data_IF_616945013644
#
_entry.id   IF_616945013644
#
_cell.length_a   1.000
_cell.length_b   1.000
_cell.length_c   1.000
_cell.angle_alpha   90.00
_cell.angle_beta   90.00
_cell.angle_gamma   90.00
#
_symmetry.space_group_name_H-M   'P 1'
#
loop_
_entity.id
_entity.type
_entity.pdbx_description
1 polymer ?
#
# COMPACT_ATOMS: atom_id res chain seq x y z
N UNK A 1 33.85 -3.34 32.63
CA UNK A 1 32.97 -4.20 31.90
C UNK A 1 32.08 -3.98 31.74
N UNK A 2 30.98 -2.81 32.59
CA UNK A 2 30.15 -2.60 32.48
C UNK A 2 29.84 -1.12 31.60
N UNK A 3 31.01 -0.78 31.04
CA UNK A 3 31.02 0.62 30.49
C UNK A 3 30.60 -0.27 28.86
N UNK A 4 31.83 -1.75 28.98
CA UNK A 4 31.53 -1.90 27.20
C UNK A 4 30.02 -2.19 26.96
N UNK A 5 29.32 -2.85 27.63
CA UNK A 5 27.70 -3.64 27.42
C UNK A 5 27.05 -2.31 27.23
N UNK A 6 27.49 -1.27 27.60
CA UNK A 6 26.46 0.00 27.92
C UNK A 6 27.36 0.85 26.37
N UNK A 7 28.17 0.44 25.93
CA UNK A 7 28.70 0.99 24.35
C UNK A 7 28.20 0.37 23.41
N UNK A 8 27.86 -0.84 23.44
CA UNK A 8 27.54 -1.94 22.22
C UNK A 8 25.93 -1.84 22.61
N UNK A 9 25.30 -1.34 23.19
CA UNK A 9 23.87 -1.26 23.63
C UNK A 9 23.58 -0.10 22.81
N UNK A 10 24.41 1.11 23.31
CA UNK A 10 23.93 2.53 22.33
C UNK A 10 24.42 2.19 21.21
N UNK A 11 24.86 1.60 20.35
CA UNK A 11 25.48 1.60 19.38
C UNK A 11 24.23 0.76 18.22
N UNK A 12 24.05 -0.67 18.80
CA UNK A 12 22.78 -0.77 18.31
C UNK A 12 21.77 -0.42 18.13
N UNK A 13 21.28 0.83 19.16
CA UNK A 13 19.92 1.87 19.29
C UNK A 13 20.07 2.36 17.91
N UNK A 14 21.84 3.09 17.72
CA UNK A 14 21.95 4.08 16.72
C UNK A 14 21.71 3.57 15.41
N UNK A 15 21.88 2.60 15.16
CA UNK A 15 22.18 1.67 13.70
C UNK A 15 21.19 1.29 13.62
N UNK A 16 19.80 0.85 14.58
CA UNK A 16 18.72 1.20 14.55
C UNK A 16 17.59 2.42 14.27
N UNK A 17 17.97 2.97 14.53
CA UNK A 17 17.24 4.76 14.28
C UNK A 17 18.00 5.38 13.00
N UNK A 18 19.42 4.55 12.55
CA UNK A 18 19.88 5.38 11.38
C UNK A 18 19.22 4.24 10.24
N UNK A 19 18.56 2.87 10.30
CA UNK A 19 17.84 2.11 9.53
C UNK A 19 16.92 2.92 9.55
N UNK A 20 15.74 3.47 10.31
CA UNK A 20 14.24 3.69 9.86
C UNK A 20 14.46 4.91 9.48
N UNK A 21 15.59 6.16 9.63
CA UNK A 21 15.45 6.97 8.86
C UNK A 21 15.80 7.23 7.51
N UNK A 22 16.82 6.00 7.06
CA UNK A 22 17.16 5.81 5.56
C UNK A 22 16.06 5.55 5.04
N UNK A 23 14.85 4.47 5.71
CA UNK A 23 13.92 4.26 4.81
C UNK A 23 12.66 4.97 4.70
N UNK A 24 12.60 6.06 5.89
CA UNK A 24 11.97 7.65 5.54
C UNK A 24 12.24 8.23 4.76
N UNK A 25 13.65 8.08 4.17
CA UNK A 25 13.98 9.23 3.28
C UNK A 25 14.20 8.86 2.01
N UNK A 26 14.16 7.54 2.07
CA UNK A 26 14.06 6.89 0.81
C UNK A 26 12.89 7.15 0.14
N UNK A 27 11.61 7.09 1.41
CA UNK A 27 10.00 7.26 1.16
C UNK A 27 9.80 8.22 1.07
N UNK A 28 10.72 9.87 0.84
CA UNK A 28 10.74 10.88 0.48
C UNK A 28 11.12 11.29 -0.50
N UNK A 29 11.88 10.35 -1.01
CA UNK A 29 12.16 10.90 -2.33
C UNK A 29 11.74 10.63 -3.43
N UNK A 30 11.13 9.29 -3.09
CA UNK A 30 10.16 8.59 -4.89
C UNK A 30 8.86 9.72 -4.46
N UNK A 31 8.43 9.93 -3.24
CA UNK A 31 6.95 10.74 -3.13
C UNK A 31 7.67 12.26 -3.58
N UNK A 32 8.77 12.80 -3.80
CA UNK A 32 9.00 13.91 -4.75
C UNK A 32 8.59 14.25 -6.17
N UNK A 33 9.39 13.08 -6.73
CA UNK A 33 9.15 12.99 -8.17
C UNK A 33 7.67 12.22 -8.44
N UNK A 34 6.68 12.48 -7.79
CA UNK A 34 5.58 12.31 -8.28
C UNK A 34 5.01 10.38 -8.56
N UNK A 35 6.33 9.85 -8.50
CA UNK A 35 6.24 8.53 -8.76
C UNK A 35 5.89 7.86 -7.33
N UNK A 36 5.16 7.26 -7.56
CA UNK A 36 4.87 6.27 -6.42
C UNK A 36 4.81 4.37 -6.94
N UNK A 37 5.63 3.85 -6.33
CA UNK A 37 5.95 2.34 -6.46
C UNK A 37 4.65 1.61 -6.47
N UNK A 38 4.66 0.83 -7.95
CA UNK A 38 3.63 0.22 -7.73
C UNK A 38 3.16 -1.19 -6.60
N UNK A 39 3.75 -1.49 -5.95
CA UNK A 39 3.64 -2.12 -4.83
C UNK A 39 3.36 -1.57 -3.76
N UNK A 40 3.45 0.05 -3.55
CA UNK A 40 2.71 0.62 -2.25
C UNK A 40 1.44 0.95 -2.68
N UNK A 41 1.24 1.54 -4.05
CA UNK A 41 -0.17 1.84 -4.61
C UNK A 41 -1.30 0.24 -4.31
N UNK A 42 -0.79 -1.05 -4.55
CA UNK A 42 -1.14 -2.17 -4.35
C UNK A 42 -1.65 -2.29 -3.34
N UNK A 43 -0.54 -1.94 -2.52
CA UNK A 43 -0.62 -2.33 -0.55
C UNK A 43 -1.77 -1.45 -0.19
N UNK A 44 -1.82 -0.24 -0.41
CA UNK A 44 -2.74 0.97 -0.27
C UNK A 44 -4.29 0.76 -0.83
N UNK A 45 -4.19 -0.38 -1.57
CA UNK A 45 -5.67 0.10 -2.17
C UNK A 45 -6.27 -1.29 -1.48
N UNK A 46 -5.96 -2.06 -1.39
CA UNK A 46 -5.81 -3.62 -0.66
C UNK A 46 -6.50 -3.12 1.18
N UNK A 47 -5.71 -2.65 1.82
CA UNK A 47 -5.61 -2.13 2.73
C UNK A 47 -7.06 -1.00 2.88
N UNK A 48 -7.18 -0.48 2.16
CA UNK A 48 -8.33 0.81 1.79
C UNK A 48 -9.84 -0.52 1.40
N UNK A 49 -9.29 -1.35 1.11
CA UNK A 49 -10.83 -2.01 0.13
C UNK A 49 -11.50 -3.23 1.87
N UNK A 50 -10.07 -3.60 2.30
CA UNK A 50 -10.45 -4.57 3.29
C UNK A 50 -10.38 -3.69 4.76
N UNK A 51 -10.58 -2.29 5.08
CA UNK A 51 -11.17 -1.06 6.27
C UNK A 51 -12.94 -0.98 5.69
N UNK A 52 -13.24 -1.37 4.34
CA UNK A 52 -14.23 -0.51 3.95
C UNK A 52 -15.14 -2.02 4.65
N UNK A 53 -16.39 -1.33 5.06
CA UNK A 53 -17.49 -2.31 5.57
C UNK A 53 -18.67 -3.10 4.69
N UNK A 54 -18.75 -2.31 3.66
CA UNK A 54 -19.44 -3.01 2.12
C UNK A 54 -18.02 -3.89 1.79
N UNK A 55 -17.42 -3.73 1.68
CA UNK A 55 -16.14 -4.63 0.56
C UNK A 55 -15.20 -5.51 1.26
N UNK A 56 -15.09 -5.66 2.42
CA UNK A 56 -14.10 -6.38 3.20
C UNK A 56 -14.40 -7.93 3.41
N UNK A 57 -15.82 -8.22 3.10
CA UNK A 57 -16.24 -9.35 2.94
C UNK A 57 -16.11 -10.54 1.73
N UNK A 58 -14.84 -9.42 0.71
CA UNK A 58 -15.28 -9.96 -0.73
C UNK A 58 -13.64 -10.63 -1.01
N UNK A 59 -13.11 -11.22 -1.40
CA UNK A 59 -11.77 -11.38 -1.87
C UNK A 59 -11.97 -11.11 -3.39
N UNK A 60 -11.18 -9.51 -3.32
CA UNK A 60 -10.75 -9.26 -3.84
C UNK A 60 -9.55 -8.55 -4.33
N UNK A 61 -8.64 -9.16 -4.86
CA UNK A 61 -7.50 -9.25 -5.97
C UNK A 61 -7.11 -8.11 -6.89
N UNK A 62 -5.63 -7.72 -6.29
CA UNK A 62 -4.91 -6.17 -6.65
C UNK A 62 -3.77 -6.45 -7.05
N UNK A 63 -3.90 -5.63 -8.52
CA UNK A 63 -2.46 -5.95 -8.77
C UNK A 63 -1.84 -4.31 -9.73
N UNK A 64 -0.49 -3.57 -9.61
CA UNK A 64 -0.65 -2.44 -9.88
C UNK A 64 0.64 -2.63 -11.02
N UNK A 65 0.18 -2.33 -12.33
CA UNK A 65 1.30 -2.07 -13.32
C UNK A 65 1.48 -0.69 -13.94
N UNK A 66 2.37 0.31 -13.78
CA UNK A 66 2.66 1.50 -14.35
C UNK A 66 1.57 2.50 -14.05
N UNK A 67 1.52 1.99 -12.72
CA UNK A 67 0.55 3.01 -12.36
C UNK A 67 -1.41 2.60 -12.50
N UNK A 68 -1.47 1.81 -12.88
CA UNK A 68 -2.69 0.50 -13.51
C UNK A 68 -3.08 0.10 -12.63
N UNK A 69 -4.01 0.52 -11.94
CA UNK A 69 -4.27 -0.55 -10.91
C UNK A 69 -5.93 -1.67 -11.67
N UNK A 70 -5.72 -3.19 -11.42
CA UNK A 70 -6.38 -4.01 -12.14
C UNK A 70 -7.27 -4.34 -10.74
N UNK A 71 -8.15 -4.58 -10.63
CA UNK A 71 -9.15 -5.32 -9.73
C UNK A 71 -9.80 -6.36 -10.01
N UNK A 72 -9.76 -7.52 -9.36
CA UNK A 72 -10.38 -9.01 -10.07
C UNK A 72 -10.98 -9.69 -8.95
N UNK A 73 -11.71 -10.46 -9.32
CA UNK A 73 -12.69 -11.05 -8.34
C UNK A 73 -14.01 -11.25 -8.37
N UNK A 74 -15.20 -11.71 -6.75
CA UNK A 74 -16.24 -11.90 -7.50
C UNK A 74 -16.92 -10.72 -5.94
N UNK A 75 -18.09 -10.30 -6.41
CA UNK A 75 -18.64 -9.82 -5.79
C UNK A 75 -20.40 -9.66 -6.02
N UNK A 76 -21.25 -9.63 -4.74
CA UNK A 76 -22.85 -9.82 -5.30
C UNK A 76 -23.58 -9.00 -5.91
N UNK A 77 -22.93 -7.76 -6.11
CA UNK A 77 -23.71 -6.98 -6.70
C UNK A 77 -22.49 -5.27 -7.42
N UNK A 78 -24.03 -4.59 -8.22
CA UNK A 78 -22.89 -3.42 -8.69
C UNK A 78 -22.38 -2.89 -8.28
N UNK A 79 -22.55 -2.09 -7.30
CA UNK A 79 -22.86 -1.18 -6.47
C UNK A 79 -21.10 -1.82 -5.70
N UNK A 80 -21.24 -3.07 -5.44
CA UNK A 80 -19.29 -3.18 -5.01
C UNK A 80 -18.53 -3.11 -6.26
N UNK A 81 -18.66 -3.41 -7.13
CA UNK A 81 -18.01 -3.09 -8.10
C UNK A 81 -17.27 -1.53 -8.23
N UNK A 82 -18.81 -0.73 -8.41
CA UNK A 82 -18.58 0.58 -8.61
C UNK A 82 -17.90 1.41 -7.24
N UNK A 83 -17.87 1.13 -6.40
CA UNK A 83 -17.17 1.40 -5.04
C UNK A 83 -15.94 0.99 -4.84
N UNK A 84 -15.86 -0.54 -5.47
CA UNK A 84 -13.58 -0.99 -5.42
C UNK A 84 -13.37 0.21 -5.84
N UNK A 85 -13.88 0.15 -7.13
CA UNK A 85 -13.39 1.48 -8.00
C UNK A 85 -13.00 3.07 -8.00
N UNK A 86 -13.87 3.39 -6.85
CA UNK A 86 -13.78 4.13 -6.74
C UNK A 86 -12.59 4.72 -5.81
N UNK A 87 -12.92 3.53 -4.61
CA UNK A 87 -11.67 3.65 -3.58
C UNK A 87 -10.41 3.72 -4.43
N UNK A 88 -9.81 2.58 -5.41
CA UNK A 88 -8.69 2.41 -6.16
C UNK A 88 -8.42 3.50 -7.16
N UNK A 89 -8.83 4.57 -7.13
CA UNK A 89 -9.22 5.57 -8.16
C UNK A 89 -8.64 6.55 -6.94
N UNK A 90 -9.08 6.77 -6.25
CA UNK A 90 -8.50 7.73 -5.07
C UNK A 90 -7.39 7.18 -4.24
N UNK A 91 -6.66 6.35 -4.36
CA UNK A 91 -5.15 6.17 -4.02
C UNK A 91 -4.06 6.40 -4.79
N UNK A 92 -3.83 7.55 -4.17
CA UNK A 92 -2.30 8.35 -4.43
C UNK A 92 -1.61 7.89 -5.71
N UNK A 93 -1.33 7.72 -6.93
CA UNK A 93 -0.09 7.77 -7.61
C UNK A 93 -0.54 6.46 -8.94
N UNK A 94 -2.01 6.42 -8.23
CA UNK A 94 -3.03 5.21 -9.46
C UNK A 94 -3.14 6.46 -10.72
N UNK A 95 -2.80 5.90 -11.97
CA UNK A 95 -3.14 6.78 -13.32
C UNK A 95 -4.28 6.09 -13.61
N UNK A 96 -5.06 4.75 -13.87
CA UNK A 96 -6.40 4.20 -14.20
C UNK A 96 -6.96 3.14 -13.44
N UNK A 97 -7.81 2.88 -13.63
CA UNK A 97 -7.98 1.17 -12.64
C UNK A 97 -8.73 0.78 -14.00
N UNK A 98 -8.53 -0.85 -13.76
CA UNK A 98 -9.14 -1.78 -14.83
C UNK A 98 -9.76 -2.43 -13.70
N UNK A 99 -11.03 -2.60 -13.78
CA UNK A 99 -11.67 -2.47 -12.94
C UNK A 99 -12.54 -4.24 -13.55
N UNK A 100 -12.25 -5.28 -13.26
CA UNK A 100 -12.80 -6.87 -13.69
C UNK A 100 -13.20 -7.69 -12.79
N UNK A 101 -14.11 -6.20 -11.52
CA UNK A 101 -14.98 -7.48 -10.33
C UNK A 101 -15.82 -7.48 -11.29
N UNK A 102 -16.61 -9.15 -11.03
CA UNK A 102 -17.73 -9.90 -11.40
C UNK A 102 -18.86 -10.12 -10.54
N UNK A 103 -19.77 -9.47 -11.00
CA UNK A 103 -21.27 -10.09 -9.96
C UNK A 103 -21.89 -11.27 -10.36
N UNK A 104 -21.73 -11.50 -9.36
CA UNK A 104 -22.18 -13.20 -8.86
C UNK A 104 -23.40 -13.76 -8.40
#
# INVERSE_FOLDING_TARGET
MKKKSGLIGSLILIMFVAALMACASTAKKESTGEYVDDSVITAKVKSQLAADDFLKSFQISVGTFKGIVQLSGFVNNQEAVDKAGQIARSVKGVKSVKNDLIVK
#
